data_IF_984774025085
#
_entry.id   IF_984774025085
#
_cell.length_a   1.000
_cell.length_b   1.000
_cell.length_c   1.000
_cell.angle_alpha   90.00
_cell.angle_beta   90.00
_cell.angle_gamma   90.00
#
_symmetry.space_group_name_H-M   'P 1'
#
loop_
_entity.id
_entity.type
_entity.pdbx_description
1 polymer ?
#
# COMPACT_ATOMS: atom_id res chain seq x y z
N UNK A 1 16.28 45.83 8.75
CA UNK A 1 17.51 46.26 9.32
C UNK A 1 17.61 45.04 10.84
N UNK A 2 18.60 44.05 10.55
CA UNK A 2 19.42 44.00 10.09
C UNK A 2 19.13 42.12 9.91
N UNK A 3 19.46 41.44 9.11
CA UNK A 3 20.99 40.96 8.48
C UNK A 3 21.69 40.66 9.26
N UNK A 4 22.53 39.88 8.52
CA UNK A 4 23.81 39.39 9.14
C UNK A 4 23.59 37.95 10.65
N UNK A 5 24.09 36.97 11.08
CA UNK A 5 24.93 35.87 9.71
C UNK A 5 26.11 34.98 10.70
N UNK A 6 26.15 33.78 10.48
CA UNK A 6 27.89 33.35 11.08
C UNK A 6 27.55 32.47 12.21
N UNK A 7 27.75 31.16 11.54
CA UNK A 7 28.19 29.74 11.94
C UNK A 7 27.35 28.98 13.00
N UNK A 8 27.92 27.46 13.69
CA UNK A 8 29.25 27.26 13.17
C UNK A 8 28.66 25.78 13.07
N UNK A 9 29.59 24.48 11.99
CA UNK A 9 28.88 23.28 11.89
C UNK A 9 29.58 22.62 13.01
N UNK A 10 28.31 21.84 13.66
CA UNK A 10 29.05 20.44 14.85
C UNK A 10 28.56 19.05 14.01
N UNK A 11 29.46 19.13 13.68
CA UNK A 11 30.01 17.37 13.23
C UNK A 11 30.38 17.07 14.23
N UNK A 12 30.59 15.61 14.40
CA UNK A 12 30.95 14.73 15.44
C UNK A 12 29.37 14.34 16.43
N UNK A 13 29.28 13.32 16.66
CA UNK A 13 29.76 12.15 16.86
C UNK A 13 29.31 10.86 16.34
N UNK A 14 29.52 9.64 15.79
CA UNK A 14 29.33 8.20 15.94
C UNK A 14 29.62 7.58 16.73
N UNK A 15 28.62 7.83 17.53
CA UNK A 15 28.84 6.53 18.90
C UNK A 15 28.56 5.29 18.78
N UNK A 16 28.97 4.10 18.84
CA UNK A 16 28.95 2.69 18.02
C UNK A 16 29.36 1.88 19.76
N UNK A 17 27.79 1.03 19.33
CA UNK A 17 27.88 -0.21 20.55
C UNK A 17 28.10 0.05 22.19
N UNK A 18 27.11 0.24 22.66
CA UNK A 18 26.53 -0.67 23.71
C UNK A 18 24.90 -0.62 24.11
N UNK A 19 24.45 -1.89 24.66
CA UNK A 19 23.32 -2.20 24.29
C UNK A 19 22.37 -1.91 25.71
N UNK A 20 21.22 -1.58 25.60
CA UNK A 20 20.13 -1.74 26.69
C UNK A 20 19.33 -0.29 27.19
N UNK A 21 18.46 -0.42 26.74
CA UNK A 21 17.29 0.38 27.67
C UNK A 21 16.02 0.10 27.06
N UNK A 22 14.92 -0.35 28.33
CA UNK A 22 14.21 -0.94 28.57
C UNK A 22 12.98 0.07 28.57
N UNK A 23 11.85 -0.05 27.63
CA UNK A 23 10.31 -0.01 27.79
C UNK A 23 9.22 1.30 28.23
N UNK A 24 8.83 1.62 28.23
CA UNK A 24 7.55 2.39 28.44
C UNK A 24 6.25 1.87 27.91
N UNK A 25 5.13 1.21 28.52
CA UNK A 25 3.67 0.67 28.45
C UNK A 25 2.78 1.23 29.24
N UNK A 26 1.05 1.82 29.04
CA UNK A 26 0.24 0.87 27.82
C UNK A 26 -0.62 1.74 27.51
N UNK A 27 -1.13 1.84 26.50
CA UNK A 27 -1.83 0.69 26.00
C UNK A 27 -2.58 0.46 24.40
N UNK A 28 -3.76 -0.13 23.97
CA UNK A 28 -4.24 -0.99 24.12
C UNK A 28 -4.57 -1.95 22.38
N UNK A 29 -4.62 -3.23 22.88
CA UNK A 29 -4.97 -4.21 21.66
C UNK A 29 -6.23 -4.28 20.65
N UNK A 30 -5.23 -4.54 19.60
CA UNK A 30 -6.59 -5.19 18.50
C UNK A 30 -5.37 -6.10 18.45
N UNK A 31 -5.47 -7.36 19.36
CA UNK A 31 -5.18 -8.39 18.72
C UNK A 31 -5.91 -9.23 17.52
N UNK A 32 -5.25 -8.97 16.22
CA UNK A 32 -5.73 -9.92 15.65
C UNK A 32 -4.99 -10.95 14.94
N UNK A 33 -5.23 -12.12 15.99
CA UNK A 33 -4.79 -13.37 15.78
C UNK A 33 -4.78 -13.62 14.18
N UNK A 34 -3.59 -13.43 13.72
CA UNK A 34 -2.88 -13.82 12.20
C UNK A 34 -3.53 -15.50 12.22
N UNK A 35 -4.50 -16.06 12.34
CA UNK A 35 -4.79 -17.52 12.41
C UNK A 35 -3.77 -17.56 10.74
N UNK A 36 -2.92 -18.75 11.00
CA UNK A 36 -1.94 -19.56 9.99
C UNK A 36 -3.30 -19.86 8.38
N UNK A 37 -3.50 -18.51 7.79
CA UNK A 37 -4.46 -18.48 6.50
C UNK A 37 -3.42 -19.32 5.60
N UNK A 38 -3.35 -20.40 4.98
CA UNK A 38 -2.52 -20.99 3.36
C UNK A 38 -2.41 -19.91 2.84
N UNK A 39 -1.34 -19.66 2.19
CA UNK A 39 -1.25 -18.91 1.55
C UNK A 39 -2.56 -18.27 0.20
N UNK A 40 -3.02 -18.39 -0.08
CA UNK A 40 -4.24 -18.38 -1.56
C UNK A 40 -3.12 -18.04 -2.87
N UNK A 41 -2.18 -18.35 -3.59
CA UNK A 41 -1.75 -17.53 -4.44
C UNK A 41 -2.14 -17.39 -5.33
N UNK A 42 -3.04 -16.15 -5.56
CA UNK A 42 -4.13 -16.28 -6.76
C UNK A 42 -3.61 -15.55 -7.86
N UNK A 43 -3.76 -16.17 -9.50
CA UNK A 43 -3.16 -15.92 -10.57
C UNK A 43 -3.91 -14.98 -11.69
N UNK A 44 -5.24 -14.91 -10.74
CA UNK A 44 -6.54 -14.53 -11.60
C UNK A 44 -6.94 -13.37 -10.66
N UNK A 45 -8.38 -13.05 -11.09
CA UNK A 45 -8.59 -12.12 -10.23
C UNK A 45 -10.09 -12.81 -9.65
N UNK A 46 -9.96 -12.84 -8.64
CA UNK A 46 -11.70 -13.65 -7.76
C UNK A 46 -12.65 -13.24 -7.80
N UNK A 47 -13.72 -14.67 -7.94
CA UNK A 47 -15.25 -14.13 -8.13
C UNK A 47 -15.24 -14.11 -6.80
N UNK A 48 -16.06 -13.11 -6.22
CA UNK A 48 -16.73 -12.67 -4.94
C UNK A 48 -18.46 -12.56 -4.73
N UNK A 49 -18.64 -12.80 -3.87
CA UNK A 49 -20.36 -12.84 -3.34
C UNK A 49 -20.84 -11.28 -3.37
N UNK A 50 -20.12 -10.52 -2.73
CA UNK A 50 -20.11 -8.86 -2.70
C UNK A 50 -20.18 -8.07 -3.92
N UNK A 51 -21.32 -7.52 -4.99
CA UNK A 51 -21.06 -6.98 -5.73
C UNK A 51 -20.02 -5.59 -5.89
N UNK A 52 -19.79 -4.66 -4.67
CA UNK A 52 -19.16 -3.82 -4.80
C UNK A 52 -17.87 -3.75 -4.32
N UNK A 53 -17.46 -5.24 -3.71
CA UNK A 53 -15.73 -5.84 -3.50
C UNK A 53 -15.55 -6.51 -5.36
N UNK A 54 -16.31 -6.95 -5.86
CA UNK A 54 -16.47 -7.43 -7.50
C UNK A 54 -15.94 -6.15 -8.22
N UNK A 55 -16.92 -5.19 -8.04
CA UNK A 55 -16.51 -3.64 -8.65
C UNK A 55 -15.30 -3.41 -8.46
N UNK A 56 -14.82 -3.23 -7.28
CA UNK A 56 -13.53 -3.02 -6.86
C UNK A 56 -12.16 -3.50 -7.20
N UNK A 57 -12.42 -5.45 -7.52
CA UNK A 57 -11.77 -5.86 -8.28
C UNK A 57 -11.50 -5.23 -9.26
N UNK A 58 -12.38 -5.05 -10.47
CA UNK A 58 -12.39 -4.41 -11.51
C UNK A 58 -12.19 -3.31 -11.73
N UNK A 59 -12.20 -1.52 -10.80
CA UNK A 59 -11.65 -1.09 -11.34
C UNK A 59 -9.89 -0.73 -10.70
N UNK A 60 -9.49 -1.81 -10.04
CA UNK A 60 -7.99 -2.14 -9.68
C UNK A 60 -7.52 -2.41 -10.98
N UNK A 61 -8.09 -3.85 -11.53
CA UNK A 61 -7.41 -3.90 -12.61
C UNK A 61 -7.23 -3.06 -13.96
N UNK A 62 -8.34 -2.02 -14.11
CA UNK A 62 -7.92 -1.31 -14.85
C UNK A 62 -7.09 0.25 -14.47
N UNK A 63 -7.22 0.22 -13.52
CA UNK A 63 -6.32 1.19 -12.83
C UNK A 63 -4.86 0.58 -13.23
N UNK A 64 -4.49 -0.39 -13.02
CA UNK A 64 -3.20 -0.96 -13.00
C UNK A 64 -2.45 -0.67 -15.12
N UNK A 65 -3.48 -1.39 -15.37
CA UNK A 65 -3.74 -0.98 -16.84
C UNK A 65 -3.56 0.04 -17.37
N UNK A 66 -4.24 1.35 -16.85
CA UNK A 66 -3.84 2.34 -17.59
C UNK A 66 -2.64 2.92 -16.23
N UNK A 67 -2.41 2.38 -15.53
CA UNK A 67 -0.63 2.91 -14.90
C UNK A 67 0.25 2.56 -15.88
N UNK A 68 0.27 1.51 -15.61
CA UNK A 68 1.24 0.98 -17.21
C UNK A 68 1.22 1.36 -18.18
N UNK A 69 0.33 2.12 -18.78
CA UNK A 69 0.47 2.21 -20.17
C UNK A 69 1.25 3.72 -20.04
N UNK A 70 0.76 4.76 -18.78
CA UNK A 70 0.92 5.44 -18.63
C UNK A 70 2.53 5.90 -18.10
N UNK A 71 2.85 4.45 -17.46
CA UNK A 71 4.20 4.56 -16.90
C UNK A 71 5.38 4.35 -18.71
N UNK A 72 5.10 3.58 -19.08
CA UNK A 72 5.18 3.03 -20.77
C UNK A 72 5.35 4.46 -21.52
N UNK A 73 4.43 4.78 -21.67
CA UNK A 73 4.05 6.21 -22.28
C UNK A 73 4.76 7.73 -21.86
N UNK A 74 5.54 7.52 -20.23
CA UNK A 74 5.73 8.79 -19.86
C UNK A 74 4.94 10.00 -19.76
N UNK A 75 3.61 8.79 -19.93
CA UNK A 75 2.24 10.37 -19.76
C UNK A 75 2.66 11.01 -18.10
N UNK A 76 2.62 12.47 -17.49
CA UNK A 76 2.64 12.69 -16.99
C UNK A 76 1.19 13.23 -16.20
N UNK A 77 0.83 13.74 -17.43
CA UNK A 77 -0.48 14.17 -16.83
C UNK A 77 -0.95 13.31 -16.38
N UNK A 78 -1.43 11.73 -16.97
CA UNK A 78 -2.07 10.70 -16.83
C UNK A 78 -1.99 10.00 -15.63
N UNK A 79 -0.45 10.04 -14.88
CA UNK A 79 0.02 9.18 -13.99
C UNK A 79 -0.08 10.50 -12.70
N UNK A 80 -0.48 11.63 -12.72
CA UNK A 80 -1.22 12.72 -11.84
C UNK A 80 -2.75 12.30 -11.33
N UNK A 81 -3.23 12.55 -12.40
CA UNK A 81 -5.07 11.98 -12.56
C UNK A 81 -4.60 10.32 -11.89
N UNK A 82 -3.59 9.26 -12.23
CA UNK A 82 -4.10 8.10 -11.56
C UNK A 82 -3.79 8.00 -10.04
N UNK A 83 -2.94 8.92 -9.86
CA UNK A 83 -2.72 8.77 -8.18
C UNK A 83 -3.64 9.89 -7.56
N UNK A 84 -4.28 11.02 -7.93
CA UNK A 84 -5.97 10.80 -7.39
C UNK A 84 -6.69 9.01 -7.41
N UNK A 85 -6.83 8.61 -8.91
CA UNK A 85 -7.52 7.31 -8.37
C UNK A 85 -7.09 6.47 -7.26
N UNK A 86 -5.61 5.90 -7.68
CA UNK A 86 -5.15 5.13 -6.35
C UNK A 86 -5.87 5.35 -4.74
N UNK A 87 -6.09 6.79 -4.40
CA UNK A 87 -6.62 7.44 -3.58
C UNK A 87 -7.59 7.08 -3.19
N UNK A 88 -8.71 7.17 -4.68
CA UNK A 88 -10.05 6.80 -4.11
C UNK A 88 -10.70 4.94 -4.47
N UNK A 89 -9.47 4.13 -4.73
CA UNK A 89 -9.53 2.66 -4.66
C UNK A 89 -8.95 2.23 -3.71
N UNK A 90 -8.05 2.88 -2.84
CA UNK A 90 -7.84 2.82 -1.21
C UNK A 90 -8.89 2.84 -0.20
N UNK A 91 -10.15 3.99 -0.37
CA UNK A 91 -11.32 3.93 0.12
C UNK A 91 -12.37 2.97 -0.19
N UNK A 92 -12.21 2.65 -1.33
CA UNK A 92 -13.25 1.61 -1.58
C UNK A 92 -12.95 0.24 -2.05
N UNK A 93 -11.46 -0.11 -1.41
CA UNK A 93 -11.00 -1.38 -0.97
C UNK A 93 -11.20 -1.43 0.59
N UNK A 94 -11.09 -0.37 1.31
CA UNK A 94 -11.47 -0.49 2.87
C UNK A 94 -12.94 -0.68 3.30
N UNK A 95 -13.81 -0.38 2.24
CA UNK A 95 -15.39 -0.24 2.53
C UNK A 95 -15.47 -1.44 2.09
N UNK A 96 -14.90 -2.02 1.02
CA UNK A 96 -15.22 -3.08 0.10
C UNK A 96 -14.92 -4.55 1.47
N UNK A 97 -13.89 -4.56 1.99
CA UNK A 97 -13.23 -5.77 2.51
C UNK A 97 -13.87 -5.46 3.87
N UNK A 98 -14.32 -3.98 4.31
CA UNK A 98 -15.24 -4.16 5.71
C UNK A 98 -16.53 -4.83 5.88
N UNK A 99 -17.16 -4.84 4.54
CA UNK A 99 -18.51 -5.51 3.99
C UNK A 99 -18.65 -7.45 3.74
N UNK A 100 -16.87 -7.49 3.65
CA UNK A 100 -16.35 -9.03 3.77
C UNK A 100 -16.60 -9.63 4.84
N UNK A 101 -16.70 -11.01 4.99
CA UNK A 101 -16.11 -12.41 5.92
C UNK A 101 -15.82 -13.09 5.46
N UNK A 102 -15.24 -14.01 6.23
CA UNK A 102 -14.70 -15.42 5.40
C UNK A 102 -13.80 -15.47 4.13
N UNK A 103 -14.12 -16.48 3.65
CA UNK A 103 -13.23 -16.75 2.42
C UNK A 103 -13.30 -15.56 1.20
N UNK A 104 -14.21 -14.61 1.06
CA UNK A 104 -14.33 -13.46 0.52
C UNK A 104 -13.68 -12.50 0.51
N UNK A 105 -13.23 -12.44 2.06
CA UNK A 105 -12.74 -11.79 2.86
C UNK A 105 -11.17 -12.09 2.73
N UNK A 106 -11.34 -13.19 2.75
CA UNK A 106 -9.26 -13.56 2.12
C UNK A 106 -8.92 -13.20 0.71
N UNK A 107 -10.17 -13.47 0.12
CA UNK A 107 -9.81 -13.64 -1.40
C UNK A 107 -9.54 -12.13 -1.65
N UNK A 108 -10.38 -11.14 -1.37
CA UNK A 108 -9.92 -10.12 -1.71
C UNK A 108 -8.52 -9.66 -1.07
N UNK A 109 -8.70 -9.93 0.39
CA UNK A 109 -6.85 -9.32 1.00
C UNK A 109 -5.69 -10.31 0.09
N UNK A 110 -5.65 -11.18 -0.21
CA UNK A 110 -4.69 -11.91 -1.22
C UNK A 110 -4.47 -11.15 -2.37
N UNK A 111 -6.00 -10.60 -3.38
CA UNK A 111 -6.27 -10.18 -4.64
C UNK A 111 -5.64 -8.80 -4.12
N UNK A 112 -5.47 -7.90 -3.01
CA UNK A 112 -5.23 -6.49 -3.54
C UNK A 112 -3.40 -6.81 -2.50
N UNK A 113 -3.02 -8.02 -2.05
CA UNK A 113 -1.88 -7.95 -1.80
C UNK A 113 -0.87 -8.22 -2.94
N UNK A 114 -1.42 -9.14 -3.82
CA UNK A 114 -1.46 -9.14 -5.32
C UNK A 114 -1.12 -8.38 -6.15
N UNK A 115 -2.00 -7.67 -6.63
CA UNK A 115 -2.45 -6.14 -6.86
C UNK A 115 -1.24 -5.25 -6.80
N UNK A 116 -0.73 -4.73 -5.15
CA UNK A 116 -0.01 -4.07 -4.44
C UNK A 116 1.52 -4.47 -5.08
N UNK A 117 1.75 -5.58 -4.93
CA UNK A 117 3.15 -5.70 -5.48
C UNK A 117 3.16 -5.35 -6.79
N UNK A 118 2.64 -6.28 -7.83
CA UNK A 118 1.91 -5.42 -9.25
C UNK A 118 2.87 -4.17 -9.62
N UNK A 119 1.67 -3.40 -8.80
CA UNK A 119 2.04 -1.86 -8.64
C UNK A 119 3.43 -1.26 -8.72
N UNK A 120 3.92 -1.91 -7.15
CA UNK A 120 5.13 -1.69 -6.75
C UNK A 120 6.02 -1.79 -7.94
N UNK A 121 6.27 -3.05 -8.45
CA UNK A 121 7.23 -3.29 -9.38
C UNK A 121 7.00 -2.75 -10.56
N UNK A 122 6.00 -1.95 -11.28
CA UNK A 122 5.72 -1.39 -12.35
C UNK A 122 6.53 0.21 -11.55
N UNK A 123 5.42 0.90 -11.00
CA UNK A 123 6.49 1.93 -9.79
C UNK A 123 7.83 2.05 -10.07
N UNK A 124 8.86 0.72 -9.53
CA UNK A 124 9.72 1.36 -9.46
C UNK A 124 10.70 0.67 -10.24
N UNK A 125 10.16 0.52 -11.35
CA UNK A 125 10.76 0.03 -13.16
C UNK A 125 11.17 -1.03 -13.57
N UNK A 126 10.59 -2.60 -12.15
CA UNK A 126 11.38 -3.69 -12.62
C UNK A 126 10.49 -4.20 -13.55
N UNK A 127 11.11 -4.70 -14.72
CA UNK A 127 10.39 -5.18 -16.11
C UNK A 127 10.54 -7.24 -15.31
#
# INVERSE_FOLDING_TARGET
MNKLIFFLLFALSLGACKNESKEMKSADEANVEMGTTDAITLTEAPTLSDPAAQEYIKEYDAFLAEYTAAVESKDQVKLQELGTKMITLSSKGTEALANLTGDDAVKLTEYIKMRANEFARISGGAK
#
